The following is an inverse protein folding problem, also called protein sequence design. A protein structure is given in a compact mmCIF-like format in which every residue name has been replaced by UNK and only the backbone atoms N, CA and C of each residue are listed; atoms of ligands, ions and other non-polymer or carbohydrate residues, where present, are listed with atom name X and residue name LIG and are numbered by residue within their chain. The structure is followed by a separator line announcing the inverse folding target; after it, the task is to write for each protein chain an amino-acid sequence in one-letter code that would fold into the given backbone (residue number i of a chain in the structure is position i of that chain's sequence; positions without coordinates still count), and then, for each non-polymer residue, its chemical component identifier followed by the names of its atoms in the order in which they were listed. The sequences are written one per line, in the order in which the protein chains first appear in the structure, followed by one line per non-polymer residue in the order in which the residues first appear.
data_IF_708321340897
#
_entry.id   IF_708321340897
#
_cell.length_a   1.000
_cell.length_b   1.000
_cell.length_c   1.000
_cell.angle_alpha   90.00
_cell.angle_beta   90.00
_cell.angle_gamma   90.00
#
_symmetry.space_group_name_H-M   'P 1'
#
loop_
_entity.id
_entity.type
_entity.pdbx_description
1 polymer ?
#
# COMPACT_ATOMS: atom_id res chain seq x y z
N UNK A 1 -72.22 -20.46 8.61
CA UNK A 1 -72.94 -20.27 7.22
C UNK A 1 -73.05 -19.23 7.04
N UNK A 2 -72.26 -18.30 6.72
CA UNK A 2 -72.51 -16.90 5.73
C UNK A 2 -71.72 -17.22 4.70
N UNK A 3 -72.11 -17.00 3.29
CA UNK A 3 -71.34 -16.23 2.02
C UNK A 3 -72.10 -15.35 1.81
N UNK A 4 -71.10 -14.10 1.25
CA UNK A 4 -71.22 -13.34 0.16
C UNK A 4 -69.70 -12.98 -0.29
N UNK A 5 -69.25 -13.37 -0.84
CA UNK A 5 -69.69 -12.83 -3.29
C UNK A 5 -68.83 -11.10 -3.15
N UNK A 6 -67.67 -11.06 -4.04
CA UNK A 6 -67.04 -10.81 -5.36
C UNK A 6 -65.74 -11.02 -5.65
N UNK A 7 -65.98 -12.26 -6.80
CA UNK A 7 -65.98 -12.04 -7.73
C UNK A 7 -64.20 -11.89 -8.51
N UNK A 8 -63.33 -12.14 -9.21
CA UNK A 8 -63.43 -12.70 -10.50
C UNK A 8 -62.79 -10.93 -11.15
N UNK A 9 -61.76 -11.09 -11.72
CA UNK A 9 -60.84 -11.49 -13.19
C UNK A 9 -59.76 -11.96 -13.17
N UNK A 10 -58.97 -12.21 -14.23
CA UNK A 10 -57.77 -13.16 -15.04
C UNK A 10 -57.19 -11.81 -15.51
N UNK A 11 -56.16 -11.81 -15.49
CA UNK A 11 -55.83 -11.25 -16.59
C UNK A 11 -53.79 -11.43 -16.48
N UNK A 12 -53.39 -12.68 -17.43
CA UNK A 12 -51.94 -12.38 -17.46
C UNK A 12 -51.39 -11.74 -18.14
N UNK A 13 -50.27 -10.85 -17.72
CA UNK A 13 -49.23 -9.98 -19.01
C UNK A 13 -48.00 -11.02 -18.90
N UNK A 14 -47.46 -11.41 -20.20
CA UNK A 14 -46.12 -11.80 -19.87
C UNK A 14 -45.02 -10.12 -19.81
N UNK A 15 -44.09 -9.81 -18.89
CA UNK A 15 -43.11 -9.26 -18.62
C UNK A 15 -42.29 -10.42 -18.75
N UNK A 16 -41.14 -10.66 -19.70
CA UNK A 16 -39.77 -10.94 -19.94
C UNK A 16 -39.00 -10.18 -19.24
N UNK A 17 -38.42 -10.93 -18.17
CA UNK A 17 -37.53 -10.28 -17.11
C UNK A 17 -36.12 -11.16 -17.25
N UNK A 18 -35.36 -10.14 -18.39
CA UNK A 18 -34.13 -10.12 -18.59
C UNK A 18 -33.36 -10.94 -17.76
N UNK A 19 -32.30 -12.17 -18.09
CA UNK A 19 -31.37 -12.27 -17.70
C UNK A 19 -30.33 -11.41 -17.48
N UNK A 20 -30.21 -10.87 -16.13
CA UNK A 20 -29.32 -9.78 -16.29
C UNK A 20 -27.97 -10.87 -15.41
N UNK A 21 -27.37 -11.58 -15.87
CA UNK A 21 -25.61 -11.85 -15.98
C UNK A 21 -25.38 -10.76 -14.65
N UNK A 22 -25.22 -10.57 -13.50
CA UNK A 22 -24.14 -9.57 -13.22
C UNK A 22 -22.84 -9.93 -13.72
N UNK A 23 -22.09 -9.84 -14.67
CA UNK A 23 -20.72 -9.82 -14.82
C UNK A 23 -20.44 -8.49 -13.74
N UNK A 24 -19.81 -9.13 -12.71
CA UNK A 24 -19.42 -8.27 -11.81
C UNK A 24 -18.18 -7.25 -12.56
N UNK A 25 -18.06 -6.37 -13.17
CA UNK A 25 -16.79 -5.66 -13.97
C UNK A 25 -16.20 -5.60 -12.48
N UNK A 26 -15.18 -5.97 -12.11
CA UNK A 26 -13.85 -5.54 -11.18
C UNK A 26 -13.77 -3.66 -11.54
N UNK A 27 -14.37 -3.26 -10.82
CA UNK A 27 -13.90 -1.98 -11.28
C UNK A 27 -12.74 -1.24 -10.96
N UNK A 28 -12.05 -2.18 -9.94
CA UNK A 28 -10.55 -2.03 -9.69
C UNK A 28 -9.16 -1.30 -10.86
N UNK A 29 -9.86 -2.14 -11.68
CA UNK A 29 -9.10 -1.93 -13.15
C UNK A 29 -9.44 -0.25 -14.03
N UNK A 30 -9.12 0.95 -13.73
CA UNK A 30 -8.16 2.13 -13.83
C UNK A 30 -8.44 2.88 -13.02
N UNK A 31 -7.12 2.80 -12.23
CA UNK A 31 -7.13 3.81 -11.06
C UNK A 31 -5.72 4.07 -11.30
N UNK A 32 -5.26 5.14 -11.86
CA UNK A 32 -4.07 5.69 -12.40
C UNK A 32 -2.80 5.07 -11.58
N UNK A 33 -2.15 4.30 -12.58
CA UNK A 33 -0.80 3.42 -12.54
C UNK A 33 -0.19 4.74 -11.59
N UNK A 34 0.14 5.18 -10.46
CA UNK A 34 0.97 6.37 -9.96
C UNK A 34 1.42 5.79 -9.51
N UNK A 35 3.08 5.54 -10.19
CA UNK A 35 4.40 4.79 -10.09
C UNK A 35 5.00 5.32 -8.71
N UNK A 36 5.36 5.00 -7.68
CA UNK A 36 5.96 5.37 -6.55
C UNK A 36 7.39 5.77 -7.05
N UNK A 37 7.56 7.52 -7.00
CA UNK A 37 8.54 7.75 -7.08
C UNK A 37 9.57 7.41 -5.93
N UNK A 38 9.73 6.61 -4.81
CA UNK A 38 10.30 6.52 -3.47
C UNK A 38 10.58 4.43 -3.98
N UNK A 39 9.70 4.07 -4.86
CA UNK A 39 9.90 2.68 -5.07
C UNK A 39 11.21 2.76 -6.00
N UNK A 40 11.33 3.79 -7.04
CA UNK A 40 12.83 3.66 -7.69
C UNK A 40 13.97 4.34 -7.28
N UNK A 41 14.02 4.48 -5.93
CA UNK A 41 15.29 4.71 -5.64
C UNK A 41 15.63 3.42 -5.12
N UNK A 42 17.57 3.94 -5.16
CA UNK A 42 18.21 2.95 -4.71
C UNK A 42 17.80 2.34 -3.40
N UNK A 43 17.87 0.51 -3.40
CA UNK A 43 17.81 0.26 -2.60
C UNK A 43 18.98 -0.42 -1.96
N UNK A 44 19.16 -0.38 -0.48
CA UNK A 44 19.96 -0.19 0.30
C UNK A 44 20.53 -1.49 1.06
N UNK A 45 19.30 -1.77 1.22
CA UNK A 45 18.79 -3.57 1.51
C UNK A 45 17.52 -3.83 1.75
N UNK A 46 17.31 -5.34 1.41
CA UNK A 46 15.79 -6.11 1.57
C UNK A 46 15.58 -6.45 2.53
N UNK A 47 14.64 -7.27 2.75
CA UNK A 47 14.07 -8.06 3.78
C UNK A 47 13.06 -8.94 3.47
N UNK A 48 13.22 -10.28 3.23
CA UNK A 48 12.30 -11.22 2.55
C UNK A 48 12.05 -11.93 4.37
N UNK A 49 10.78 -12.16 5.10
CA UNK A 49 10.51 -13.44 6.08
C UNK A 49 11.52 -13.06 7.36
N UNK A 50 11.68 -11.92 7.32
CA UNK A 50 13.09 -11.75 8.09
C UNK A 50 14.21 -11.67 8.42
N UNK A 51 14.69 -11.90 7.11
CA UNK A 51 15.69 -12.38 6.50
C UNK A 51 16.62 -11.27 5.51
N UNK A 52 18.10 -10.60 5.76
CA UNK A 52 18.36 -9.30 5.03
C UNK A 52 18.70 -10.84 3.58
N UNK A 53 18.67 -9.94 2.47
CA UNK A 53 19.31 -10.30 1.28
C UNK A 53 20.67 -10.09 1.10
N UNK A 54 21.06 -8.43 1.35
CA UNK A 54 22.48 -8.40 0.76
C UNK A 54 23.07 -8.35 2.18
N UNK A 55 24.72 -8.31 2.18
CA UNK A 55 25.73 -8.47 2.98
C UNK A 55 25.58 -7.30 4.18
N UNK A 56 26.07 -7.26 5.50
CA UNK A 56 25.83 -7.33 6.59
C UNK A 56 27.36 -5.28 6.25
N UNK A 57 27.69 -5.59 5.33
CA UNK A 57 28.60 -4.36 4.62
C UNK A 57 27.53 -3.52 4.20
N UNK A 58 27.03 -3.67 3.01
CA UNK A 58 25.54 -2.64 2.62
C UNK A 58 24.83 -2.41 3.76
N UNK A 59 24.50 -3.08 4.69
CA UNK A 59 23.92 -2.65 5.80
C UNK A 59 24.25 -2.06 6.49
N UNK A 60 25.39 -1.73 6.61
CA UNK A 60 26.69 -0.98 7.38
C UNK A 60 26.27 1.05 6.80
N UNK A 61 26.33 0.74 5.55
CA UNK A 61 25.97 1.99 5.02
C UNK A 61 24.59 3.03 5.54
N UNK A 62 23.75 2.39 5.96
CA UNK A 62 22.69 3.15 6.12
C UNK A 62 22.92 3.98 7.62
N UNK A 63 23.61 4.25 8.20
CA UNK A 63 23.67 5.06 9.42
C UNK A 63 24.42 6.68 8.79
N UNK A 64 23.19 7.14 9.79
CA UNK A 64 23.38 8.68 8.83
C UNK A 64 21.98 9.10 7.67
N UNK A 65 21.61 8.08 6.75
CA UNK A 65 21.28 8.22 5.96
C UNK A 65 19.66 9.10 5.96
N UNK A 66 18.85 9.82 4.80
CA UNK A 66 17.54 9.30 5.02
C UNK A 66 17.14 8.64 3.78
N UNK A 67 16.00 7.63 4.54
CA UNK A 67 15.59 6.47 4.46
C UNK A 67 14.27 6.30 4.09
N UNK A 68 13.72 5.78 3.47
CA UNK A 68 12.01 5.52 3.52
C UNK A 68 12.09 3.78 3.44
N UNK A 69 11.05 3.15 4.51
CA UNK A 69 10.49 1.66 3.92
C UNK A 69 9.73 1.21 3.01
N UNK A 70 9.72 0.65 1.99
CA UNK A 70 9.19 0.16 0.63
C UNK A 70 8.75 -0.90 0.79
N UNK A 71 6.97 -1.66 1.52
CA UNK A 71 6.56 -2.49 1.95
C UNK A 71 6.12 -2.84 0.24
N UNK A 72 6.23 -4.56 0.07
CA UNK A 72 5.68 -5.48 -1.42
C UNK A 72 5.00 -6.16 -0.69
N UNK A 73 3.78 -6.20 -0.80
CA UNK A 73 2.93 -7.20 0.02
C UNK A 73 1.65 -7.71 -1.22
N UNK A 74 0.75 -8.96 -1.43
CA UNK A 74 0.21 -9.13 -2.20
C UNK A 74 -1.05 -8.32 -2.47
N UNK A 75 -1.79 -8.05 -3.38
CA UNK A 75 -2.87 -7.46 -3.07
C UNK A 75 -4.40 -8.20 -2.65
N UNK A 76 -4.22 -9.32 -2.12
CA UNK A 76 -5.16 -9.96 -1.62
C UNK A 76 -5.13 -9.28 -0.01
N UNK A 77 -3.73 -9.19 1.06
CA UNK A 77 -3.63 -8.96 1.81
C UNK A 77 -5.17 -8.39 2.95
N UNK A 78 -5.51 -9.16 3.67
CA UNK A 78 -6.43 -8.77 4.48
C UNK A 78 -6.43 -7.04 5.33
N UNK A 79 -5.05 -6.99 5.57
CA UNK A 79 -4.87 -6.07 7.06
C UNK A 79 -4.67 -4.56 5.33
N UNK A 80 -4.71 -4.95 4.08
CA UNK A 80 -4.50 -3.86 3.36
C UNK A 80 -5.41 -3.58 2.36
N UNK A 81 -7.01 -4.20 2.55
CA UNK A 81 -8.09 -4.03 2.09
C UNK A 81 -9.13 -2.73 2.68
N UNK A 82 -8.46 -1.98 3.34
CA UNK A 82 -9.04 -0.62 3.86
C UNK A 82 -8.65 0.35 2.43
N UNK A 83 -7.21 0.10 1.77
CA UNK A 83 -6.95 0.77 1.17
C UNK A 83 -7.66 1.25 0.02
N UNK A 84 -8.70 0.01 -0.53
CA UNK A 84 -9.53 0.72 -1.49
C UNK A 84 -10.63 1.81 -1.22
N UNK A 85 -10.67 2.32 0.36
CA UNK A 85 -11.44 3.33 0.34
C UNK A 85 -10.90 4.68 0.87
N UNK A 86 -9.39 4.80 -0.08
CA UNK A 86 -8.42 5.95 -0.08
C UNK A 86 -8.32 6.53 1.22
N UNK A 87 -8.03 5.58 2.17
CA UNK A 87 -8.22 5.74 3.06
C UNK A 87 -6.55 5.43 3.89
N UNK A 88 -5.52 6.18 3.25
CA UNK A 88 -4.01 6.17 3.98
C UNK A 88 -3.26 6.68 4.97
N UNK A 89 -3.94 6.27 5.96
CA UNK A 89 -3.84 6.82 7.49
C UNK A 89 -3.22 5.63 8.80
N UNK A 90 -3.54 3.93 8.05
CA UNK A 90 -3.47 3.21 8.91
C UNK A 90 -4.02 1.93 7.99
N UNK A 91 -3.36 0.70 8.77
CA UNK A 91 -3.92 -0.40 8.41
C UNK A 91 -4.86 -1.61 8.89
N UNK A 92 -5.38 -2.31 8.51
CA UNK A 92 -6.59 -2.95 9.28
C UNK A 92 -6.02 -4.17 10.16
N UNK A 93 -4.71 -4.15 10.31
CA UNK A 93 -3.66 -4.96 11.23
C UNK A 93 -3.01 -4.09 12.46
N UNK A 94 -3.25 -4.44 13.69
CA UNK A 94 -2.74 -4.31 14.91
C UNK A 94 -1.58 -4.35 14.85
N UNK A 95 -1.11 -5.22 14.28
CA UNK A 95 -0.05 -5.17 14.63
C UNK A 95 1.21 -4.67 13.51
N UNK A 96 0.10 -4.71 12.41
CA UNK A 96 1.00 -3.31 11.36
C UNK A 96 1.50 -1.96 11.96
N UNK A 97 0.27 -1.38 12.24
CA UNK A 97 -0.02 0.05 13.13
C UNK A 97 0.78 0.06 14.25
N UNK A 98 0.78 -0.87 15.24
CA UNK A 98 1.94 -0.79 16.40
C UNK A 98 3.35 -1.03 16.04
N UNK A 99 4.04 -1.60 14.88
CA UNK A 99 4.86 -1.28 14.39
C UNK A 99 5.32 -0.10 13.71
N UNK A 100 4.46 0.62 12.92
CA UNK A 100 4.43 1.80 12.06
C UNK A 100 4.32 2.92 13.57
N UNK A 101 3.58 2.48 14.72
CA UNK A 101 4.09 3.53 15.72
C UNK A 101 5.19 3.87 16.31
N UNK A 102 5.91 2.63 16.67
CA UNK A 102 7.25 2.32 17.75
C UNK A 102 7.93 2.56 16.61
N UNK A 103 8.11 2.58 15.50
CA UNK A 103 9.12 3.18 14.45
C UNK A 103 8.96 4.78 14.02
N UNK A 104 7.83 5.42 14.25
CA UNK A 104 7.14 6.49 14.21
C UNK A 104 7.61 6.47 12.37
N UNK A 105 6.79 5.75 11.80
CA UNK A 105 6.59 5.95 10.22
C UNK A 105 4.96 6.10 10.20
N UNK A 106 5.17 6.76 8.62
CA UNK A 106 3.79 6.91 8.26
C UNK A 106 4.30 6.79 6.65
N UNK A 107 2.55 5.98 6.39
CA UNK A 107 1.99 5.56 4.68
C UNK A 107 2.06 7.52 4.36
N UNK A 108 3.18 6.99 3.23
CA UNK A 108 2.78 8.25 2.69
C UNK A 108 2.42 8.29 1.02
N UNK A 109 2.41 6.75 0.60
CA UNK A 109 1.53 6.55 -0.83
C UNK A 109 1.50 5.02 -0.78
N UNK A 110 0.85 4.55 -1.45
CA UNK A 110 0.18 3.24 -1.64
C UNK A 110 0.15 3.11 -3.60
N UNK A 111 0.78 2.18 -3.91
CA UNK A 111 0.94 2.12 -5.10
C UNK A 111 0.25 0.73 -5.80
N UNK A 112 0.02 0.30 -7.14
CA UNK A 112 0.32 -0.59 -7.66
C UNK A 112 1.30 -1.42 -8.32
N UNK A 113 1.66 -2.39 -8.51
CA UNK A 113 2.91 -3.12 -8.92
C UNK A 113 2.03 -3.23 -10.62
N UNK A 114 1.52 -4.64 -10.11
CA UNK A 114 0.87 -5.47 -11.34
C UNK A 114 -0.85 -5.95 -10.41
N UNK A 115 -1.18 -7.14 -10.89
CA UNK A 115 -2.55 -7.57 -10.52
C UNK A 115 -2.43 -8.23 -9.04
N UNK A 116 -1.23 -8.94 -8.82
CA UNK A 116 -1.17 -9.42 -7.29
C UNK A 116 -0.45 -9.08 -6.47
N UNK A 117 0.30 -7.59 -7.04
CA UNK A 117 1.01 -7.33 -6.00
C UNK A 117 0.65 -5.55 -5.89
N UNK A 118 0.68 -5.38 -4.85
CA UNK A 118 0.81 -3.66 -4.41
C UNK A 118 2.40 -3.38 -3.07
N UNK A 119 2.54 -1.95 -3.46
CA UNK A 119 3.19 -1.12 -2.66
C UNK A 119 3.06 -0.31 -1.10
N UNK A 120 3.71 0.07 -0.10
CA UNK A 120 3.30 0.85 0.69
C UNK A 120 4.92 1.81 0.87
N UNK A 121 4.78 3.13 0.84
CA UNK A 121 6.08 3.66 1.33
C UNK A 121 5.20 4.09 2.56
N UNK A 122 6.52 3.97 3.70
CA UNK A 122 6.55 4.18 5.00
C UNK A 122 7.94 5.57 5.20
N UNK A 123 7.26 6.41 5.74
CA UNK A 123 8.21 7.51 6.02
C UNK A 123 8.24 7.98 6.84
N UNK A 124 9.42 7.81 7.90
CA UNK A 124 9.56 8.00 9.05
C UNK A 124 9.23 9.42 9.38
N UNK A 125 8.80 10.14 10.19
CA UNK A 125 8.88 11.71 10.73
C UNK A 125 9.83 12.07 11.24
N UNK A 126 10.59 11.50 11.70
CA UNK A 126 12.21 11.91 12.22
C UNK A 126 13.15 10.52 11.46
N UNK A 127 14.66 11.02 12.21
CA UNK A 127 15.17 9.62 11.44
C UNK A 127 14.84 8.57 12.27
N UNK A 128 15.23 7.57 11.38
CA UNK A 128 14.59 6.11 11.67
C UNK A 128 16.02 5.74 12.47
N UNK A 129 16.02 5.49 14.19
CA UNK A 129 16.75 4.71 14.78
C UNK A 129 17.20 3.48 14.27
N UNK A 130 16.26 2.36 13.91
CA UNK A 130 16.55 1.35 13.94
C UNK A 130 16.01 0.66 12.35
N UNK A 131 16.65 0.90 11.69
CA UNK A 131 16.11 0.47 9.80
C UNK A 131 15.68 -0.92 9.77
N UNK A 132 16.58 -1.86 10.43
CA UNK A 132 17.48 -3.11 10.26
C UNK A 132 16.17 -3.38 10.86
N UNK A 133 15.61 -3.59 12.01
CA UNK A 133 15.16 -3.89 13.04
C UNK A 133 13.47 -3.76 12.69
N UNK A 134 13.13 -2.40 12.28
CA UNK A 134 11.71 -2.10 11.18
C UNK A 134 11.77 -3.06 10.49
N UNK A 135 12.44 -2.66 9.00
CA UNK A 135 12.33 -3.47 8.07
C UNK A 135 11.95 -4.91 7.96
N UNK A 136 12.96 -5.55 8.79
CA UNK A 136 13.02 -6.69 9.66
C UNK A 136 11.40 -7.35 10.01
N UNK A 137 10.86 -6.62 11.25
CA UNK A 137 9.43 -7.24 11.24
C UNK A 137 8.83 -6.80 10.52
N UNK A 138 8.23 -5.80 9.64
CA UNK A 138 7.37 -5.33 8.57
C UNK A 138 7.63 -6.46 8.03
N UNK A 139 8.86 -7.10 7.38
CA UNK A 139 8.96 -8.35 6.45
C UNK A 139 8.76 -10.14 6.83
N UNK A 140 8.24 -9.98 8.31
CA UNK A 140 7.80 -10.66 9.04
C UNK A 140 6.29 -10.98 9.06
N UNK A 141 5.31 -9.61 8.37
CA UNK A 141 4.06 -9.63 8.42
C UNK A 141 3.45 -10.78 7.64
N UNK A 142 2.32 -11.61 7.62
CA UNK A 142 1.32 -11.84 6.87
C UNK A 142 0.96 -11.39 5.37
N UNK A 143 1.55 -12.18 4.66
CA UNK A 143 1.13 -11.69 3.30
C UNK A 143 2.21 -10.45 2.39
N UNK A 144 3.00 -10.22 3.30
CA UNK A 144 4.38 -9.00 3.06
C UNK A 144 5.29 -9.61 2.70
N UNK A 145 5.59 -9.55 1.13
CA UNK A 145 6.40 -10.52 0.27
C UNK A 145 8.23 -10.03 0.65
N UNK A 146 8.24 -8.30 0.42
CA UNK A 146 9.19 -7.90 1.27
C UNK A 146 9.59 -6.33 1.30
N UNK A 147 10.04 -6.16 2.57
CA UNK A 147 10.93 -4.84 2.45
C UNK A 147 12.17 -4.20 2.41
N UNK A 148 12.08 -3.04 1.17
CA UNK A 148 13.09 -2.51 1.18
C UNK A 148 13.47 -1.37 1.70
N UNK A 149 14.83 -1.24 2.01
CA UNK A 149 15.42 0.03 2.53
C UNK A 149 15.38 1.08 1.28
N UNK A 150 15.19 2.29 1.24
CA UNK A 150 15.35 2.85 -0.18
C UNK A 150 16.08 4.32 0.34
N UNK A 151 17.05 4.56 -0.34
CA UNK A 151 17.80 5.78 0.04
C UNK A 151 17.00 6.88 -0.43
N UNK A 152 16.77 8.16 0.09
CA UNK A 152 16.25 9.39 -0.43
C UNK A 152 17.17 10.00 -0.76
N UNK A 153 16.59 10.56 -2.38
CA UNK A 153 18.16 11.09 -2.81
C UNK A 153 17.81 12.17 -2.05
N UNK A 154 19.23 12.98 -1.71
CA UNK A 154 19.03 14.42 -1.41
C UNK A 154 19.13 15.32 -2.80
N UNK A 155 18.78 16.03 -2.97
CA UNK A 155 18.52 16.79 -3.88
C UNK A 155 19.42 18.06 -3.39
N UNK A 156 20.53 18.18 -4.20
CA UNK A 156 21.51 19.05 -4.11
C UNK A 156 20.98 20.59 -3.81
N UNK A 157 20.85 20.98 -3.02
CA UNK A 157 20.57 22.75 -3.17
C UNK A 157 21.35 23.39 -4.32
N UNK A 158 20.77 23.11 -5.30
CA UNK A 158 21.44 24.33 -6.51
C UNK A 158 21.84 25.57 -6.11
N UNK A 159 22.55 25.93 -4.81
CA UNK A 159 22.68 27.30 -4.93
C UNK A 159 23.58 27.73 -5.89
N UNK A 160 22.68 28.01 -6.61
CA UNK A 160 22.65 29.30 -7.39
C UNK A 160 23.19 30.40 -6.88
N UNK A 161 24.46 30.28 -6.22
CA UNK A 161 25.03 31.51 -5.74
C UNK A 161 24.81 32.78 -7.07
N UNK A 162 23.83 33.57 -6.83
CA UNK A 162 23.87 34.78 -7.58
C UNK A 162 24.97 35.83 -7.34
N UNK A 163 26.03 35.52 -7.45
CA UNK A 163 27.10 35.93 -7.32
C UNK A 163 27.31 36.81 -9.10
N UNK A 164 26.36 37.72 -8.91
CA UNK A 164 26.68 38.47 -10.11
C UNK A 164 26.83 40.00 -9.44
N UNK A 165 28.58 40.09 -9.06
CA UNK A 165 29.29 41.18 -8.85
C UNK A 165 29.51 42.11 -9.66
N UNK A 166 29.07 43.46 -9.29
CA UNK A 166 29.16 44.35 -10.37
C UNK A 166 28.57 45.57 -10.54
#
# INVERSE_FOLDING_TARGET
MFVSCSSDETETADADTTDVESTEVDTRSVVNKVSAKAYYYTSLATFKDGFPKESLEKIASLEGKKINLVVLYESDALWAKIFSTEIYKETGSDIFNGLMESYKLKIVQHFTINEDNEGLILKPNTSLENPIEAARKFSLIESVLMVQIKEVPQEEENTKDSTDVN
#
